data_IF_390365278596
#
_entry.id   IF_390365278596
#
_cell.length_a   1.000
_cell.length_b   1.000
_cell.length_c   1.000
_cell.angle_alpha   90.00
_cell.angle_beta   90.00
_cell.angle_gamma   90.00
#
_symmetry.space_group_name_H-M   'P 1'
#
loop_
_entity.id
_entity.type
_entity.pdbx_description
1 polymer ?
#
# COMPACT_ATOMS: atom_id res chain seq x y z
N UNK A 1 -52.70 -44.33 59.09
CA UNK A 1 -52.90 -43.24 57.93
C UNK A 1 -51.54 -42.50 57.90
N UNK A 2 -50.90 -42.64 56.84
CA UNK A 2 -49.29 -42.40 56.82
C UNK A 2 -49.27 -41.97 55.34
N UNK A 3 -49.04 -40.33 55.02
CA UNK A 3 -49.31 -40.28 53.68
C UNK A 3 -47.72 -39.82 53.39
N UNK A 4 -46.95 -40.38 52.30
CA UNK A 4 -45.98 -39.89 51.60
C UNK A 4 -45.95 -38.80 50.81
N UNK A 5 -45.04 -37.82 50.97
CA UNK A 5 -44.76 -36.43 50.35
C UNK A 5 -43.70 -37.32 49.54
N UNK A 6 -43.95 -37.28 48.27
CA UNK A 6 -42.44 -37.18 47.39
C UNK A 6 -42.14 -35.98 46.84
N UNK A 7 -40.85 -36.32 46.90
CA UNK A 7 -40.31 -34.83 46.83
C UNK A 7 -39.17 -35.35 45.60
N UNK A 8 -39.86 -34.45 44.36
CA UNK A 8 -39.12 -34.24 43.11
C UNK A 8 -37.52 -33.33 43.01
N UNK A 9 -36.89 -33.91 42.87
CA UNK A 9 -35.56 -32.86 42.72
C UNK A 9 -35.41 -32.98 41.12
N UNK A 10 -35.25 -31.53 40.81
CA UNK A 10 -35.12 -31.41 39.29
C UNK A 10 -33.80 -31.19 39.21
N UNK A 11 -32.77 -31.65 38.77
CA UNK A 11 -31.44 -31.78 38.46
C UNK A 11 -31.25 -30.44 37.25
N UNK A 12 -31.51 -29.32 37.19
CA UNK A 12 -30.97 -28.21 36.57
C UNK A 12 -29.65 -28.57 35.57
N UNK A 13 -29.19 -29.26 34.63
CA UNK A 13 -28.10 -29.52 33.87
C UNK A 13 -27.97 -27.96 33.12
N UNK A 14 -26.99 -26.81 33.45
CA UNK A 14 -26.35 -26.13 33.29
C UNK A 14 -25.59 -26.71 32.23
N UNK A 15 -25.96 -26.65 30.94
CA UNK A 15 -24.82 -26.99 29.42
C UNK A 15 -23.86 -25.24 29.73
N UNK A 16 -22.92 -25.74 30.18
CA UNK A 16 -21.39 -24.47 30.00
C UNK A 16 -21.31 -24.78 28.20
N UNK A 17 -21.95 -23.49 27.75
CA UNK A 17 -20.95 -23.44 26.51
C UNK A 17 -19.59 -23.13 26.50
N UNK A 18 -18.56 -24.34 26.16
CA UNK A 18 -17.27 -24.37 26.30
C UNK A 18 -17.13 -23.60 24.70
N UNK A 19 -17.38 -22.88 24.50
CA UNK A 19 -16.64 -22.07 23.36
C UNK A 19 -15.01 -21.94 23.37
N UNK A 20 -14.68 -23.25 23.26
CA UNK A 20 -12.97 -23.22 22.38
C UNK A 20 -12.57 -22.23 22.01
N UNK A 21 -11.06 -21.85 22.35
CA UNK A 21 -11.00 -21.19 21.24
C UNK A 21 -10.66 -21.84 19.98
N UNK A 22 -11.38 -21.04 19.04
CA UNK A 22 -10.84 -21.54 17.47
C UNK A 22 -9.60 -22.28 17.08
N UNK A 23 -9.30 -23.74 17.06
CA UNK A 23 -8.31 -24.12 17.00
C UNK A 23 -8.09 -24.14 15.60
N UNK A 24 -6.67 -23.29 15.64
CA UNK A 24 -5.45 -22.99 14.07
C UNK A 24 -5.59 -24.14 12.44
N UNK A 25 -6.03 -25.67 13.19
CA UNK A 25 -6.12 -27.38 13.13
C UNK A 25 -7.10 -26.68 11.96
N UNK A 26 -8.43 -26.13 12.08
CA UNK A 26 -9.52 -26.35 11.50
C UNK A 26 -9.46 -24.84 10.44
N UNK A 27 -8.83 -23.74 10.33
CA UNK A 27 -8.42 -22.44 9.28
C UNK A 27 -8.52 -23.20 7.99
N UNK A 28 -8.29 -22.74 7.27
CA UNK A 28 -9.71 -21.29 7.02
C UNK A 28 -10.70 -22.62 6.80
N UNK A 29 -11.68 -22.56 7.99
CA UNK A 29 -13.34 -22.93 7.30
C UNK A 29 -14.27 -22.85 6.16
N UNK A 30 -13.91 -21.79 5.59
CA UNK A 30 -14.85 -21.30 4.27
C UNK A 30 -13.74 -20.50 3.91
N UNK A 31 -14.45 -20.09 2.06
CA UNK A 31 -13.82 -19.29 1.53
C UNK A 31 -13.10 -18.01 1.75
N UNK A 32 -11.49 -17.79 1.08
CA UNK A 32 -10.69 -16.76 2.07
C UNK A 32 -11.23 -15.55 1.35
N UNK A 33 -11.53 -14.14 1.61
CA UNK A 33 -11.67 -12.90 0.49
C UNK A 33 -10.73 -11.90 0.76
N UNK A 34 -10.07 -11.73 -0.35
CA UNK A 34 -9.46 -10.52 -0.03
C UNK A 34 -9.88 -9.06 -0.52
N UNK A 35 -10.53 -8.30 -0.08
CA UNK A 35 -10.90 -6.50 -0.17
C UNK A 35 -9.78 -6.05 -0.87
N UNK A 36 -9.86 -5.58 -2.08
CA UNK A 36 -8.96 -4.50 -2.94
C UNK A 36 -9.30 -3.15 -2.85
N UNK A 37 -8.66 -2.03 -1.40
CA UNK A 37 -9.51 -0.95 -1.57
C UNK A 37 -9.25 -0.60 -2.92
N UNK A 38 -8.67 -0.88 -4.48
CA UNK A 38 -8.24 -0.25 -5.49
C UNK A 38 -9.51 -1.05 -6.62
N UNK A 39 -9.27 -0.03 -7.91
CA UNK A 39 -9.87 -0.98 -8.67
C UNK A 39 -9.20 -1.60 -9.35
N UNK A 40 -10.07 -2.70 -10.24
CA UNK A 40 -9.06 -3.61 -10.84
C UNK A 40 -8.64 -3.55 -11.46
N UNK A 41 -7.37 -4.38 -12.10
CA UNK A 41 -6.55 -3.98 -12.95
C UNK A 41 -5.31 -2.95 -12.90
N UNK A 42 -5.02 -2.86 -11.39
CA UNK A 42 -4.37 -1.72 -10.47
C UNK A 42 -3.26 -2.93 -10.43
N UNK A 43 -2.01 -2.87 -10.15
CA UNK A 43 -1.41 -3.55 -9.36
C UNK A 43 -1.15 -4.17 -8.34
N UNK A 44 -1.98 -3.58 -7.15
CA UNK A 44 -2.47 -4.38 -6.05
C UNK A 44 -3.52 -5.31 -6.39
N UNK A 45 -4.27 -4.76 -7.44
CA UNK A 45 -5.35 -6.26 -7.76
C UNK A 45 -4.95 -7.33 -8.30
N UNK A 46 -3.60 -7.32 -9.47
CA UNK A 46 -3.15 -8.16 -10.40
C UNK A 46 -2.60 -8.79 -9.67
N UNK A 47 -1.87 -8.34 -8.76
CA UNK A 47 -0.46 -9.19 -7.60
C UNK A 47 -1.62 -10.19 -6.76
N UNK A 48 -2.31 -9.44 -6.07
CA UNK A 48 -3.14 -10.15 -4.89
C UNK A 48 -4.24 -11.88 -5.49
N UNK A 49 -4.22 -11.07 -7.17
CA UNK A 49 -5.47 -12.18 -7.96
C UNK A 49 -3.96 -13.40 -8.53
N UNK A 50 -3.03 -12.86 -8.45
CA UNK A 50 -1.71 -14.07 -8.68
C UNK A 50 -1.47 -14.91 -7.34
N UNK A 51 -1.32 -14.03 -6.56
CA UNK A 51 -1.19 -14.92 -4.83
C UNK A 51 -2.47 -15.99 -4.59
N UNK A 52 -3.63 -15.73 -5.57
CA UNK A 52 -4.73 -16.48 -5.50
C UNK A 52 -4.51 -17.96 -5.45
N UNK A 53 -3.67 -18.47 -6.81
CA UNK A 53 -3.61 -19.63 -6.84
C UNK A 53 -2.90 -20.52 -5.98
N UNK A 54 -1.75 -19.63 -5.70
CA UNK A 54 -0.74 -20.50 -4.91
C UNK A 54 -1.43 -20.74 -3.61
N UNK A 55 -2.26 -19.40 -3.08
CA UNK A 55 -2.79 -19.80 -1.76
C UNK A 55 -4.20 -20.76 -1.85
N UNK A 56 -5.01 -20.93 -2.34
CA UNK A 56 -5.86 -21.73 -2.59
C UNK A 56 -5.28 -23.29 -2.84
N UNK A 57 -3.80 -23.44 -3.30
CA UNK A 57 -3.35 -24.97 -3.19
C UNK A 57 -2.74 -25.40 -1.77
N UNK A 58 -1.90 -23.94 -0.41
CA UNK A 58 -1.81 -24.11 0.69
C UNK A 58 -3.17 -24.32 1.14
N UNK A 59 -4.00 -23.18 1.40
CA UNK A 59 -5.05 -23.22 2.40
C UNK A 59 -5.83 -24.54 2.07
N UNK A 60 -6.17 -24.94 0.93
CA UNK A 60 -7.49 -25.98 0.21
C UNK A 60 -8.49 -25.96 0.22
N UNK A 61 -8.61 -24.15 0.60
CA UNK A 61 -10.08 -23.46 0.38
C UNK A 61 -9.89 -22.38 -0.97
N UNK A 62 -11.45 -22.00 -1.39
CA UNK A 62 -11.28 -21.21 -2.67
C UNK A 62 -10.76 -19.71 -2.04
N UNK A 63 -9.96 -18.68 -2.85
CA UNK A 63 -9.36 -17.25 -2.80
C UNK A 63 -10.09 -16.53 -3.90
N UNK A 64 -11.13 -15.59 -3.18
CA UNK A 64 -11.86 -14.96 -3.73
C UNK A 64 -11.28 -13.57 -2.95
N UNK A 65 -10.96 -12.83 -4.71
CA UNK A 65 -10.61 -11.09 -4.66
C UNK A 65 -11.71 -9.68 -5.56
N UNK A 66 -11.71 -9.50 -4.71
CA UNK A 66 -12.95 -8.10 -4.99
C UNK A 66 -12.44 -7.17 -4.85
N UNK A 67 -12.83 -6.22 -5.84
CA UNK A 67 -12.21 -4.70 -5.86
C UNK A 67 -13.34 -3.79 -4.80
N UNK A 68 -13.15 -3.15 -4.14
CA UNK A 68 -14.04 -2.06 -3.43
C UNK A 68 -13.11 -0.98 -3.49
N UNK A 69 -13.03 -0.20 -4.67
CA UNK A 69 -12.58 1.44 -4.54
C UNK A 69 -13.56 2.59 -4.30
N UNK A 70 -12.90 3.32 -3.48
CA UNK A 70 -13.09 4.46 -3.10
C UNK A 70 -12.89 5.36 -2.13
N UNK A 71 -12.85 6.26 -2.16
CA UNK A 71 -12.47 7.42 -0.40
C UNK A 71 -10.68 7.06 -0.76
N UNK A 72 -9.73 6.87 -2.05
CA UNK A 72 -8.52 6.82 -1.31
C UNK A 72 -8.15 5.44 -0.08
N UNK A 73 -9.30 4.34 -0.87
CA UNK A 73 -9.20 3.15 -0.06
C UNK A 73 -10.10 2.88 1.39
N UNK A 74 -10.65 4.43 1.89
CA UNK A 74 -11.09 4.54 3.58
C UNK A 74 -12.12 3.58 3.37
N UNK A 75 -12.97 3.29 2.05
CA UNK A 75 -14.03 2.26 2.41
C UNK A 75 -13.95 0.60 2.68
N UNK A 76 -13.18 0.33 1.64
CA UNK A 76 -12.28 -1.13 1.86
C UNK A 76 -12.44 -1.03 3.21
N UNK A 77 -11.58 -0.45 3.98
CA UNK A 77 -10.53 -0.80 4.93
C UNK A 77 -11.76 -0.44 6.21
N UNK A 78 -12.79 0.48 6.31
CA UNK A 78 -13.83 0.30 6.71
C UNK A 78 -14.51 -0.93 7.02
N UNK A 79 -15.01 -1.32 6.16
CA UNK A 79 -15.49 -3.07 6.07
C UNK A 79 -14.84 -3.92 6.51
N UNK A 80 -13.29 -4.27 6.00
CA UNK A 80 -12.70 -5.45 6.85
C UNK A 80 -12.40 -4.86 8.35
N UNK A 81 -12.02 -3.11 8.89
CA UNK A 81 -11.90 -2.99 10.31
C UNK A 81 -13.18 -3.87 11.03
N UNK A 82 -14.43 -4.17 10.71
CA UNK A 82 -15.48 -3.91 11.24
C UNK A 82 -16.46 -5.90 11.07
N UNK A 83 -15.14 -6.50 10.15
CA UNK A 83 -15.16 -7.85 9.65
C UNK A 83 -14.87 -9.07 10.92
N UNK A 84 -15.75 -10.08 10.69
CA UNK A 84 -15.30 -11.02 11.60
C UNK A 84 -13.57 -11.70 11.79
N UNK A 85 -13.22 -11.36 13.14
CA UNK A 85 -12.07 -11.87 13.22
C UNK A 85 -11.75 -13.10 12.78
N UNK A 86 -11.91 -13.71 12.02
CA UNK A 86 -11.80 -15.60 11.94
C UNK A 86 -10.67 -15.60 11.03
N UNK A 87 -10.34 -14.41 10.02
CA UNK A 87 -9.36 -14.71 8.96
C UNK A 87 -9.50 -14.59 7.83
N UNK A 88 -10.61 -14.83 7.56
CA UNK A 88 -11.56 -15.28 6.15
C UNK A 88 -12.21 -13.71 5.36
N UNK A 89 -11.79 -12.62 6.22
CA UNK A 89 -12.27 -11.62 5.10
C UNK A 89 -10.91 -10.75 5.71
N UNK A 90 -9.80 -10.62 4.50
CA UNK A 90 -8.53 -9.70 4.45
C UNK A 90 -8.52 -8.76 3.94
N UNK A 91 -7.78 -7.94 3.97
CA UNK A 91 -7.65 -6.02 3.34
C UNK A 91 -6.33 -6.37 2.64
N UNK A 92 -6.63 -6.46 1.02
CA UNK A 92 -5.37 -5.66 -0.07
C UNK A 92 -5.10 -4.00 0.03
N UNK A 93 -4.58 -3.30 1.11
CA UNK A 93 -4.07 -1.87 0.85
C UNK A 93 -3.02 -1.55 0.33
N UNK A 94 -2.78 0.04 -0.25
CA UNK A 94 -2.01 0.17 -0.75
C UNK A 94 -1.21 1.25 0.25
N UNK A 95 -0.20 2.02 0.27
CA UNK A 95 0.28 3.35 1.23
C UNK A 95 -0.69 4.44 1.57
N UNK A 96 -1.66 4.42 1.33
CA UNK A 96 -2.96 5.36 1.39
C UNK A 96 -3.31 4.99 2.94
N UNK A 97 -3.28 3.75 2.81
CA UNK A 97 -3.60 3.47 4.60
C UNK A 97 -2.90 4.32 5.48
N UNK A 98 -1.80 4.52 5.02
CA UNK A 98 -0.86 5.27 6.20
C UNK A 98 -1.10 6.83 6.06
N UNK A 99 -1.49 6.86 5.10
CA UNK A 99 -2.06 8.42 4.75
C UNK A 99 -3.60 8.78 5.63
N UNK A 100 -4.34 8.24 5.19
CA UNK A 100 -5.72 8.52 5.33
C UNK A 100 -5.72 8.71 6.64
N UNK A 101 -5.17 8.32 8.06
CA UNK A 101 -5.37 9.31 9.63
C UNK A 101 -5.10 10.44 9.56
N UNK A 102 -4.28 11.10 8.59
CA UNK A 102 -3.96 12.41 8.38
C UNK A 102 -4.34 13.13 7.58
N UNK A 103 -4.88 12.53 6.40
CA UNK A 103 -5.63 12.96 5.28
C UNK A 103 -6.90 13.32 5.37
N UNK A 104 -7.52 12.61 5.87
CA UNK A 104 -9.04 12.27 6.00
C UNK A 104 -9.65 12.90 7.11
N UNK A 105 -10.60 13.82 7.35
CA UNK A 105 -11.41 14.91 8.37
C UNK A 105 -11.69 14.11 9.53
N UNK A 106 -12.51 12.86 9.18
CA UNK A 106 -13.27 11.46 10.01
C UNK A 106 -13.04 10.42 8.91
N UNK A 107 -12.05 9.40 10.06
CA UNK A 107 -12.00 8.16 9.43
C UNK A 107 -12.97 7.35 10.43
N UNK A 108 -14.19 6.33 9.73
CA UNK A 108 -14.81 5.16 10.40
C UNK A 108 -13.98 3.99 11.12
N UNK A 109 -12.76 4.09 11.62
CA UNK A 109 -11.87 3.52 11.94
C UNK A 109 -10.42 3.73 12.54
N UNK A 110 -9.88 2.83 13.55
CA UNK A 110 -8.44 2.98 13.47
C UNK A 110 -7.32 2.29 13.10
N UNK A 111 -6.59 2.88 12.49
CA UNK A 111 -5.73 1.97 11.65
C UNK A 111 -4.59 1.07 12.31
N UNK A 112 -4.62 1.25 13.32
CA UNK A 112 -3.10 0.59 14.43
C UNK A 112 -4.21 0.13 14.95
N UNK A 113 -5.35 0.74 15.91
CA UNK A 113 -5.82 -0.49 16.70
C UNK A 113 -7.53 -1.56 15.78
N UNK A 114 -7.34 -1.35 14.66
CA UNK A 114 -8.82 -1.65 14.12
C UNK A 114 -7.72 -2.91 13.20
N UNK A 115 -6.49 -2.43 12.98
CA UNK A 115 -5.90 -4.05 11.71
C UNK A 115 -5.13 -4.42 12.59
N UNK A 116 -4.71 -5.63 11.93
CA UNK A 116 -3.36 -6.34 12.25
C UNK A 116 -3.14 -6.66 10.90
N UNK A 117 -1.51 -5.70 10.92
CA UNK A 117 -0.95 -6.18 9.34
C UNK A 117 -0.13 -7.78 9.89
N UNK A 118 -0.25 -8.40 8.50
CA UNK A 118 -0.02 -9.56 7.90
C UNK A 118 1.17 -9.86 7.41
N UNK A 119 0.75 -8.94 6.20
CA UNK A 119 2.18 -9.21 4.80
C UNK A 119 2.00 -8.15 4.00
N UNK A 120 3.36 -7.85 3.62
CA UNK A 120 4.37 -7.16 2.97
C UNK A 120 4.48 -7.61 1.68
N UNK A 121 3.69 -7.17 0.53
CA UNK A 121 3.50 -8.13 -0.54
C UNK A 121 4.92 -7.35 -1.47
N UNK A 122 4.92 -6.38 -1.88
CA UNK A 122 5.38 -5.55 -2.91
C UNK A 122 5.50 -3.82 -2.36
N UNK A 123 6.95 -3.81 -2.83
CA UNK A 123 6.95 -1.95 -3.05
C UNK A 123 6.85 -1.60 -4.24
N UNK A 124 6.26 -0.18 -4.52
CA UNK A 124 6.00 0.47 -5.73
C UNK A 124 6.76 1.92 -5.86
N UNK A 125 8.35 1.93 -6.04
CA UNK A 125 8.59 3.19 -6.32
C UNK A 125 7.99 3.96 -7.45
N UNK A 126 8.37 5.33 -7.38
CA UNK A 126 8.11 6.26 -8.17
C UNK A 126 9.26 6.15 -9.10
N UNK A 127 9.52 6.91 -10.21
CA UNK A 127 10.44 7.59 -10.94
C UNK A 127 10.15 8.99 -10.98
N UNK A 128 11.26 9.77 -10.57
CA UNK A 128 11.02 11.14 -11.38
C UNK A 128 11.54 11.30 -12.76
N UNK A 129 10.60 12.05 -13.62
CA UNK A 129 10.69 11.84 -14.72
C UNK A 129 10.58 13.18 -15.30
N UNK A 130 10.99 13.70 -16.38
CA UNK A 130 11.26 15.40 -16.92
C UNK A 130 10.69 15.14 -17.99
N UNK A 131 9.92 15.98 -18.53
CA UNK A 131 9.89 16.44 -19.82
C UNK A 131 11.68 16.76 -20.81
N UNK A 132 11.15 16.06 -21.58
CA UNK A 132 12.89 15.90 -22.50
C UNK A 132 13.32 16.89 -23.25
N UNK A 133 13.00 18.36 -23.33
CA UNK A 133 12.92 19.50 -23.73
C UNK A 133 13.61 20.20 -22.30
N UNK A 134 13.53 19.91 -21.09
CA UNK A 134 13.75 20.61 -19.58
C UNK A 134 15.57 20.76 -19.92
N UNK A 135 16.30 21.30 -20.08
CA UNK A 135 17.93 21.33 -19.96
C UNK A 135 18.01 20.70 -18.58
N UNK A 136 17.44 19.50 -18.27
CA UNK A 136 18.64 18.87 -17.09
C UNK A 136 18.66 17.44 -17.64
N UNK A 137 19.60 16.43 -17.02
CA UNK A 137 19.71 15.25 -17.34
C UNK A 137 20.37 14.53 -16.18
N UNK A 138 20.15 15.20 -14.47
CA UNK A 138 20.40 15.10 -13.41
C UNK A 138 19.41 15.09 -12.36
N UNK A 139 19.29 14.72 -11.42
CA UNK A 139 19.05 15.39 -9.80
C UNK A 139 19.56 16.13 -9.68
N UNK A 140 20.96 16.37 -9.46
CA UNK A 140 21.68 17.44 -9.40
C UNK A 140 21.39 18.44 -9.77
N UNK A 141 21.03 18.47 -11.95
CA UNK A 141 21.10 19.71 -12.22
C UNK A 141 19.86 20.12 -12.84
N UNK A 142 18.64 19.14 -11.73
CA UNK A 142 17.34 19.71 -11.82
C UNK A 142 17.18 20.40 -9.88
N UNK A 143 17.94 19.71 -9.40
CA UNK A 143 17.99 20.77 -7.74
C UNK A 143 18.62 22.81 -8.17
N UNK A 144 19.72 22.65 -9.04
CA UNK A 144 20.52 23.61 -9.76
C UNK A 144 19.36 24.23 -10.06
N UNK A 145 18.19 24.21 -10.76
CA UNK A 145 17.46 24.74 -12.01
C UNK A 145 16.61 25.22 -11.13
N UNK A 146 16.15 24.52 -10.38
CA UNK A 146 14.81 24.96 -8.86
C UNK A 146 15.93 25.75 -8.44
N UNK A 147 16.61 25.84 -8.05
CA UNK A 147 17.04 27.16 -6.86
C UNK A 147 17.10 28.62 -8.09
N UNK A 148 17.53 27.91 -8.72
CA UNK A 148 17.59 29.45 -9.67
C UNK A 148 16.51 30.19 -10.07
N UNK A 149 15.33 29.27 -10.18
CA UNK A 149 13.73 29.40 -10.37
C UNK A 149 12.77 29.33 -9.56
N UNK A 150 12.88 29.86 -8.23
CA UNK A 150 11.92 29.35 -7.09
C UNK A 150 10.43 29.40 -7.16
N UNK A 151 9.54 28.31 -6.79
CA UNK A 151 8.63 27.75 -7.82
C UNK A 151 8.16 28.61 -9.11
N UNK A 152 8.87 28.51 -10.10
CA UNK A 152 8.47 28.60 -11.59
C UNK A 152 8.32 27.60 -12.08
N UNK A 153 9.12 26.63 -12.09
CA UNK A 153 9.05 24.93 -12.16
C UNK A 153 7.71 24.11 -11.65
N UNK A 154 6.71 23.78 -12.69
CA UNK A 154 5.80 23.19 -12.04
C UNK A 154 6.11 21.35 -12.19
N UNK A 155 5.37 20.85 -11.52
CA UNK A 155 4.88 19.56 -11.66
C UNK A 155 4.19 18.93 -11.55
N UNK A 156 3.11 18.02 -12.36
CA UNK A 156 2.03 17.50 -11.90
C UNK A 156 2.06 16.58 -11.23
N UNK A 157 0.75 16.00 -10.67
CA UNK A 157 0.63 14.99 -9.66
C UNK A 157 -1.19 14.77 -9.86
N UNK A 158 -1.35 13.63 -9.14
CA UNK A 158 -2.92 12.55 -9.50
C UNK A 158 -3.96 13.16 -8.69
N UNK A 159 -3.69 14.27 -8.20
CA UNK A 159 -4.72 14.69 -7.15
C UNK A 159 -4.02 15.35 -5.56
N UNK A 160 -4.62 16.03 -4.79
CA UNK A 160 -4.01 15.97 -3.25
C UNK A 160 -3.82 14.74 -2.43
N UNK A 161 -2.91 14.58 -1.36
CA UNK A 161 -2.42 13.73 -1.20
C UNK A 161 -1.72 12.28 -1.66
N UNK A 162 -2.05 12.43 -3.18
CA UNK A 162 -1.68 11.05 -3.99
C UNK A 162 0.09 11.14 -3.84
N UNK A 163 0.50 9.60 -3.68
CA UNK A 163 2.21 9.46 -3.19
C UNK A 163 2.85 10.66 -4.43
N UNK A 164 2.47 10.40 -5.30
CA UNK A 164 3.06 11.48 -6.85
C UNK A 164 3.41 13.02 -5.91
N UNK A 165 2.27 13.50 -5.27
CA UNK A 165 2.26 14.63 -4.55
C UNK A 165 3.35 14.35 -3.65
N UNK A 166 3.58 13.79 -3.10
CA UNK A 166 4.00 13.59 -1.75
C UNK A 166 5.66 13.21 -1.45
N UNK A 167 5.81 12.97 -2.64
CA UNK A 167 7.19 12.19 -3.37
C UNK A 167 7.58 13.77 -3.51
N UNK A 168 7.12 14.50 -4.49
CA UNK A 168 7.17 15.64 -4.35
C UNK A 168 7.73 16.61 -3.39
N UNK A 169 6.91 16.99 -2.87
CA UNK A 169 6.88 18.05 -1.19
C UNK A 169 7.76 17.38 -0.49
N UNK A 170 8.41 15.96 -0.69
CA UNK A 170 9.49 15.70 0.23
C UNK A 170 10.88 15.93 -0.22
N UNK A 171 10.63 15.27 -1.73
CA UNK A 171 11.60 16.07 -2.30
C UNK A 171 12.46 17.85 -2.40
N UNK A 172 11.36 18.09 -2.63
CA UNK A 172 11.30 20.19 -2.33
C UNK A 172 11.90 20.52 -0.67
N UNK A 173 11.64 19.97 0.64
CA UNK A 173 11.75 19.88 1.74
C UNK A 173 13.48 18.84 2.00
N UNK A 174 13.61 18.32 1.59
CA UNK A 174 15.05 17.51 1.54
C UNK A 174 16.10 18.82 1.08
N UNK A 175 16.20 18.86 -0.41
CA UNK A 175 16.81 19.88 -1.32
C UNK A 175 16.77 21.39 -0.75
N UNK A 176 15.62 21.77 0.00
CA UNK A 176 15.21 23.22 0.05
C UNK A 176 14.83 24.19 -1.44
N UNK A 177 14.25 23.62 -2.43
CA UNK A 177 13.71 24.12 -3.33
C UNK A 177 12.06 24.23 -3.65
N UNK A 178 11.91 24.80 -4.28
CA UNK A 178 9.68 25.09 -4.77
C UNK A 178 9.67 24.96 -6.48
N UNK A 179 8.80 24.23 -5.92
CA UNK A 179 7.92 23.44 -7.17
C UNK A 179 6.63 24.49 -7.35
N UNK A 180 5.67 24.04 -8.21
CA UNK A 180 4.17 24.74 -8.20
C UNK A 180 3.67 23.09 -9.04
N UNK A 181 2.96 22.85 -7.55
CA UNK A 181 1.80 21.41 -8.06
C UNK A 181 0.29 21.94 -9.20
N UNK A 182 0.89 21.05 -10.35
CA UNK A 182 -0.69 20.84 -10.92
C UNK A 182 -1.45 19.85 -10.57
N UNK A 183 -2.33 19.51 -10.43
CA UNK A 183 -3.43 19.14 -9.78
C UNK A 183 -4.09 18.10 -11.32
N UNK A 184 -3.93 17.05 -11.32
CA UNK A 184 -5.22 16.26 -12.14
C UNK A 184 -5.78 15.19 -11.41
N UNK A 185 -7.42 14.43 -12.55
CA UNK A 185 -7.49 13.25 -12.03
C UNK A 185 -7.22 12.52 -12.22
N UNK A 186 -5.91 12.17 -11.72
CA UNK A 186 -5.35 10.74 -11.54
C UNK A 186 -4.01 11.40 -12.97
N UNK A 187 -3.02 10.11 -12.31
CA UNK A 187 -1.39 10.26 -12.55
C UNK A 187 -1.65 9.89 -14.06
N UNK A 188 -1.99 9.57 -14.87
CA UNK A 188 -1.97 9.14 -16.47
C UNK A 188 -2.65 10.22 -17.24
N UNK A 189 -3.20 11.20 -16.87
CA UNK A 189 -3.48 12.45 -17.14
C UNK A 189 -2.39 13.61 -17.25
N UNK A 190 -1.48 13.56 -16.08
CA UNK A 190 -0.48 14.36 -15.31
C UNK A 190 0.81 14.12 -15.93
N UNK A 191 1.04 12.26 -16.36
CA UNK A 191 1.69 12.40 -17.60
C UNK A 191 1.77 12.19 -18.76
N UNK A 192 0.37 12.33 -19.76
CA UNK A 192 0.71 13.03 -20.92
C UNK A 192 0.74 14.17 -20.95
N UNK A 193 0.61 15.17 -20.34
CA UNK A 193 1.27 16.50 -20.12
C UNK A 193 2.57 16.70 -19.58
N UNK A 194 3.23 15.68 -19.21
CA UNK A 194 4.79 16.41 -19.11
C UNK A 194 5.19 15.49 -20.46
N UNK A 195 4.66 14.61 -21.21
CA UNK A 195 5.10 13.81 -22.28
C UNK A 195 4.96 15.11 -23.75
N UNK A 196 3.68 15.67 -23.05
CA UNK A 196 3.48 17.19 -24.24
C UNK A 196 4.47 18.69 -23.73
N UNK A 197 5.21 18.75 -22.28
CA UNK A 197 6.07 20.18 -22.29
C UNK A 197 4.84 20.89 -21.76
N UNK A 198 3.41 20.46 -21.08
CA UNK A 198 2.70 21.43 -20.55
C UNK A 198 3.01 21.43 -18.90
N UNK A 199 3.76 20.48 -18.73
CA UNK A 199 4.11 20.36 -17.20
C UNK A 199 5.27 19.85 -17.33
N UNK A 200 6.60 20.57 -16.63
CA UNK A 200 8.12 20.17 -16.20
C UNK A 200 8.54 18.72 -16.02
N UNK A 201 7.59 18.44 -15.03
CA UNK A 201 8.12 16.63 -14.65
C UNK A 201 7.09 16.46 -13.42
N UNK A 202 7.37 15.06 -13.24
CA UNK A 202 6.39 14.72 -12.21
C UNK A 202 6.75 13.07 -11.34
N UNK A 203 6.82 12.83 -10.44
CA UNK A 203 6.98 11.69 -9.62
C UNK A 203 5.66 10.29 -10.60
N UNK A 204 6.27 9.23 -10.82
CA UNK A 204 5.28 8.49 -11.78
C UNK A 204 5.73 7.47 -11.26
N UNK A 205 4.66 6.33 -11.17
CA UNK A 205 4.89 4.95 -10.72
C UNK A 205 5.80 4.06 -12.19
N UNK A 206 6.48 3.78 -11.26
CA UNK A 206 7.97 2.80 -12.61
C UNK A 206 7.27 1.82 -13.46
N UNK A 207 6.25 1.24 -13.54
CA UNK A 207 5.54 0.63 -14.08
C UNK A 207 5.20 1.06 -15.44
N UNK A 208 4.14 2.41 -14.92
CA UNK A 208 3.86 3.47 -15.51
C UNK A 208 4.50 3.87 -17.00
N UNK A 209 6.02 4.23 -16.86
CA UNK A 209 6.54 4.84 -17.16
C UNK A 209 7.81 4.33 -18.10
N UNK A 210 7.85 2.84 -17.53
CA UNK A 210 8.97 2.23 -18.53
C UNK A 210 9.00 2.46 -19.81
N UNK A 211 7.56 2.07 -20.54
CA UNK A 211 7.28 1.86 -21.63
C UNK A 211 7.58 3.80 -22.39
N UNK A 212 7.50 4.75 -21.89
CA UNK A 212 7.52 5.95 -22.25
C UNK A 212 8.98 6.24 -22.00
N UNK A 213 9.87 6.00 -21.24
CA UNK A 213 11.49 5.90 -20.87
C UNK A 213 12.00 5.10 -22.02
N UNK A 214 11.74 3.94 -22.37
CA UNK A 214 11.82 3.62 -23.77
C UNK A 214 11.89 3.97 -24.85
N UNK A 215 10.53 4.57 -24.72
CA UNK A 215 10.28 5.47 -26.14
C UNK A 215 11.30 6.94 -26.13
N UNK A 216 11.75 7.40 -25.13
CA UNK A 216 12.26 8.95 -25.21
C UNK A 216 11.36 9.94 -24.94
N UNK A 217 10.23 9.87 -24.37
CA UNK A 217 8.75 10.59 -24.13
C UNK A 217 9.18 11.20 -22.62
N UNK A 218 9.69 10.47 -22.15
CA UNK A 218 10.04 11.07 -20.45
C UNK A 218 11.42 11.06 -20.61
N UNK A 219 12.33 11.95 -19.82
CA UNK A 219 13.80 11.25 -19.47
C UNK A 219 13.22 11.09 -17.92
N UNK A 220 13.91 9.61 -17.33
CA UNK A 220 14.37 9.51 -16.05
C UNK A 220 15.28 10.40 -15.56
N UNK A 221 15.47 10.95 -14.48
CA UNK A 221 16.29 11.15 -13.63
C UNK A 221 17.41 10.46 -12.16
N UNK A 222 16.43 9.82 -11.42
CA UNK A 222 16.07 8.79 -10.26
C UNK A 222 15.11 8.31 -10.08
N UNK A 223 15.27 7.11 -9.35
CA UNK A 223 14.28 6.43 -8.44
C UNK A 223 14.14 6.73 -6.88
N UNK A 224 12.41 6.43 -6.77
CA UNK A 224 12.39 7.23 -4.86
C UNK A 224 12.61 6.00 -4.18
N UNK A 225 12.75 4.79 -4.39
CA UNK A 225 13.17 3.69 -3.37
C UNK A 225 15.06 3.72 -3.20
N UNK A 226 15.14 3.16 -2.33
CA UNK A 226 16.85 2.95 -1.61
C UNK A 226 17.72 2.15 -2.41
N UNK A 227 16.86 1.33 -3.43
CA UNK A 227 17.24 0.28 -4.37
C UNK A 227 17.24 0.27 -5.81
N UNK A 228 17.66 0.24 -6.72
CA UNK A 228 17.21 0.37 -8.12
C UNK A 228 16.41 -0.45 -8.76
N UNK A 229 15.34 0.13 -9.46
CA UNK A 229 14.50 -0.46 -9.68
C UNK A 229 15.04 -1.65 -10.78
N UNK A 230 14.68 -2.79 -10.82
CA UNK A 230 15.05 -3.91 -12.05
C UNK A 230 15.05 -3.70 -13.22
N UNK A 231 13.35 -3.52 -13.51
CA UNK A 231 13.30 -3.08 -14.64
C UNK A 231 13.70 -1.27 -15.47
N UNK A 232 14.83 -1.13 -14.48
CA UNK A 232 15.55 0.25 -14.97
C UNK A 232 16.61 0.67 -14.22
N UNK A 233 17.60 -0.69 -14.47
CA UNK A 233 18.71 -1.03 -14.15
C UNK A 233 19.85 0.12 -13.95
N UNK A 234 20.01 1.13 -15.06
CA UNK A 234 20.35 2.85 -14.87
C UNK A 234 20.17 3.61 -14.88
N UNK A 235 18.86 3.77 -14.09
CA UNK A 235 18.27 4.82 -13.28
C UNK A 235 18.90 4.51 -12.16
N UNK A 236 19.94 5.49 -11.59
CA UNK A 236 19.95 5.71 -10.31
C UNK A 236 19.34 6.31 -8.97
N UNK A 237 19.24 5.50 -7.79
CA UNK A 237 18.36 6.13 -6.78
C UNK A 237 18.44 7.95 -6.44
N UNK A 238 17.21 8.45 -6.12
CA UNK A 238 17.82 10.10 -5.64
C UNK A 238 18.80 9.96 -4.57
N UNK A 239 18.55 8.69 -3.51
CA UNK A 239 19.74 8.90 -3.01
C UNK A 239 20.97 8.84 -3.53
N UNK A 240 21.62 7.96 -4.26
CA UNK A 240 22.77 8.22 -5.42
C UNK A 240 23.01 9.42 -5.80
N UNK A 241 22.00 9.54 -6.16
CA UNK A 241 22.12 10.97 -7.36
C UNK A 241 21.94 12.49 -6.18
N UNK A 242 22.24 12.43 -5.11
CA UNK A 242 22.74 13.90 -4.59
C UNK A 242 21.43 13.96 -3.45
N UNK A 243 20.51 13.22 -3.24
CA UNK A 243 19.70 13.21 -1.85
C UNK A 243 19.39 12.28 -1.16
N UNK A 244 20.71 12.42 -0.13
CA UNK A 244 20.96 11.53 0.81
C UNK A 244 20.04 11.22 2.14
N UNK A 245 19.10 9.77 1.91
CA UNK A 245 17.95 9.47 3.05
C UNK A 245 17.01 9.73 2.18
N UNK A 246 16.71 10.06 0.52
CA UNK A 246 15.33 10.27 -0.12
C UNK A 246 14.97 8.89 -0.08
N UNK A 247 13.87 8.67 0.49
CA UNK A 247 12.87 7.47 -0.14
C UNK A 247 11.39 7.82 -0.37
N UNK A 248 10.54 7.87 -0.90
CA UNK A 248 9.24 7.91 -1.47
C UNK A 248 8.38 6.61 -2.19
N UNK A 249 8.10 5.67 -1.30
CA UNK A 249 8.09 4.21 -2.09
C UNK A 249 6.67 3.62 -1.42
N UNK A 250 5.76 4.20 -2.28
CA UNK A 250 4.90 3.43 -1.84
C UNK A 250 4.71 1.54 -1.78
N UNK A 251 3.88 1.07 -0.87
CA UNK A 251 3.61 -0.51 -0.65
C UNK A 251 2.13 -1.34 -0.90
N UNK A 252 2.21 -2.43 -0.93
CA UNK A 252 0.93 -3.08 -0.68
C UNK A 252 0.83 -4.15 0.65
N UNK A 253 0.46 -3.93 1.67
CA UNK A 253 0.15 -4.89 3.08
C UNK A 253 -1.28 -5.53 2.79
N UNK A 254 -1.04 -6.60 3.02
CA UNK A 254 -1.98 -7.75 3.52
C UNK A 254 -2.85 -7.19 4.76
N UNK A 255 -4.01 -7.12 5.20
CA UNK A 255 -4.23 -6.84 6.65
C UNK A 255 -5.50 -7.98 7.06
N UNK A 256 -5.55 -7.60 8.33
CA UNK A 256 -6.66 -8.65 9.10
C UNK A 256 -7.50 -7.79 10.15
N UNK A 257 -8.79 -7.79 10.56
CA UNK A 257 -9.33 -7.18 11.91
C UNK A 257 -8.56 -7.43 13.04
N UNK A 258 -8.04 -6.96 13.88
CA UNK A 258 -6.79 -6.73 14.85
C UNK A 258 -7.70 -7.66 15.42
N UNK A 259 -8.66 -7.68 16.12
CA UNK A 259 -9.07 -9.36 16.96
C UNK A 259 -8.94 -10.72 16.45
N UNK A 260 -8.67 -10.82 15.26
CA UNK A 260 -8.29 -11.82 14.40
C UNK A 260 -6.78 -12.92 15.30
N UNK A 261 -7.51 -14.29 15.71
CA UNK A 261 -6.46 -14.96 16.56
C UNK A 261 -5.01 -14.94 15.84
N UNK A 262 -4.00 -15.09 16.70
CA UNK A 262 -2.60 -14.78 16.68
C UNK A 262 -2.16 -16.11 15.59
N UNK A 263 -2.75 -17.69 16.25
CA UNK A 263 -2.38 -18.67 15.33
C UNK A 263 -2.89 -18.61 14.16
N UNK A 264 -4.03 -18.04 13.51
CA UNK A 264 -4.52 -17.33 12.43
C UNK A 264 -4.11 -16.58 11.47
N UNK A 265 -3.36 -15.33 12.18
CA UNK A 265 -2.29 -14.41 11.75
C UNK A 265 -1.03 -15.55 10.77
N UNK A 266 -0.42 -15.95 12.20
CA UNK A 266 1.13 -16.92 11.97
C UNK A 266 0.56 -17.46 10.42
N UNK A 267 -0.62 -18.45 10.23
CA UNK A 267 -0.45 -19.46 9.50
C UNK A 267 -0.83 -18.53 8.14
N UNK A 268 -1.26 -17.12 8.47
CA UNK A 268 -1.56 -16.14 6.66
C UNK A 268 -0.38 -15.72 6.62
N UNK A 269 0.53 -15.53 7.53
CA UNK A 269 1.79 -14.64 6.44
C UNK A 269 2.47 -15.52 6.31
N UNK A 270 2.91 -17.05 7.05
CA UNK A 270 3.59 -18.25 6.39
C UNK A 270 3.08 -18.30 5.15
N UNK A 271 1.81 -18.60 4.90
CA UNK A 271 1.03 -18.85 3.66
C UNK A 271 1.31 -17.63 2.65
N UNK A 272 1.05 -16.57 2.57
CA UNK A 272 1.04 -15.75 2.22
C UNK A 272 2.87 -15.55 1.81
N UNK A 273 4.03 -15.45 2.38
CA UNK A 273 5.23 -15.45 2.46
C UNK A 273 5.38 -16.58 1.32
N UNK A 274 5.04 -17.83 1.45
CA UNK A 274 5.46 -19.15 0.50
C UNK A 274 5.12 -18.40 -0.88
N UNK A 275 3.48 -18.32 -0.98
CA UNK A 275 2.68 -17.73 -1.93
C UNK A 275 3.99 -16.68 -3.59
N UNK A 276 3.80 -15.74 -2.01
CA UNK A 276 4.80 -14.38 -2.66
C UNK A 276 6.13 -14.84 -3.42
N UNK A 277 6.74 -15.52 -2.80
CA UNK A 277 8.24 -16.32 -3.32
C UNK A 277 8.27 -17.00 -4.83
N UNK A 278 6.78 -17.72 -5.09
CA UNK A 278 6.61 -18.32 -6.60
C UNK A 278 6.83 -17.63 -7.44
N UNK A 279 8.03 -18.34 -8.55
CA UNK A 279 8.79 -17.72 -9.79
C UNK A 279 7.81 -16.91 -10.33
N UNK A 280 6.65 -17.58 -10.38
CA UNK A 280 5.01 -16.56 -11.86
C UNK A 280 4.84 -15.29 -10.69
N UNK A 281 5.02 -15.35 -9.41
CA UNK A 281 4.41 -14.00 -8.65
C UNK A 281 5.37 -12.92 -8.86
N UNK A 282 6.97 -13.54 -8.26
CA UNK A 282 8.13 -12.50 -8.65
C UNK A 282 8.29 -12.00 -9.61
N UNK A 283 7.81 -12.88 -10.66
CA UNK A 283 7.80 -12.14 -12.05
C UNK A 283 7.08 -11.31 -12.51
N UNK A 284 5.71 -11.52 -11.90
CA UNK A 284 5.12 -10.59 -12.70
C UNK A 284 5.04 -9.17 -11.20
N UNK A 285 5.35 -9.18 -10.29
CA UNK A 285 6.07 -8.57 -9.58
C UNK A 285 7.35 -7.30 -10.40
N UNK A 286 8.14 -7.78 -10.91
CA UNK A 286 9.04 -7.14 -11.32
C UNK A 286 8.52 -6.50 -12.68
N UNK A 287 7.78 -7.47 -13.36
CA UNK A 287 6.95 -7.24 -14.82
C UNK A 287 6.24 -5.57 -14.78
N UNK A 288 5.73 -5.47 -13.17
CA UNK A 288 4.71 -4.41 -12.80
C UNK A 288 5.83 -3.02 -12.71
N UNK A 289 7.20 -3.07 -12.65
CA UNK A 289 7.88 -2.09 -12.20
C UNK A 289 7.83 -1.97 -11.25
N UNK A 290 7.34 -2.99 -10.15
CA UNK A 290 7.47 -3.19 -8.80
C UNK A 290 8.43 -3.67 -8.00
N UNK A 291 9.07 -3.76 -6.85
CA UNK A 291 9.82 -4.43 -6.15
C UNK A 291 9.51 -5.53 -4.95
N UNK A 292 9.75 -7.14 -5.62
CA UNK A 292 9.31 -7.54 -4.29
C UNK A 292 10.13 -7.81 -3.20
N UNK A 293 9.44 -7.78 -2.43
CA UNK A 293 9.96 -8.19 -0.92
C UNK A 293 9.83 -9.33 -0.50
N UNK A 294 10.73 -9.92 0.34
CA UNK A 294 10.33 -10.70 1.58
C UNK A 294 10.19 -9.93 3.27
N UNK A 295 8.73 -10.24 3.12
CA UNK A 295 7.82 -9.91 4.48
C UNK A 295 8.82 -10.20 5.59
N UNK A 296 8.44 -9.51 6.54
CA UNK A 296 9.05 -8.97 7.86
C UNK A 296 7.83 -10.02 8.56
N UNK A 297 7.68 -10.29 10.03
CA UNK A 297 6.95 -10.46 10.89
C UNK A 297 5.73 -9.82 10.90
N UNK A 298 4.66 -10.30 11.32
CA UNK A 298 3.50 -9.53 11.57
C UNK A 298 3.77 -8.58 12.92
N UNK A 299 4.70 -8.57 13.88
CA UNK A 299 4.68 -8.11 14.84
C UNK A 299 5.86 -6.58 14.03
N UNK A 300 6.69 -6.92 12.97
CA UNK A 300 7.30 -6.13 12.63
C UNK A 300 7.05 -5.18 11.84
N UNK A 301 5.72 -5.74 10.47
CA UNK A 301 5.19 -4.81 9.69
C UNK A 301 4.17 -4.26 10.21
N UNK A 302 3.77 -4.03 12.06
CA UNK A 302 2.73 -3.51 12.77
C UNK A 302 3.74 -2.20 13.07
N UNK A 303 4.96 -2.21 13.37
CA UNK A 303 5.85 -1.43 13.98
C UNK A 303 6.33 -0.55 12.71
N UNK A 304 6.55 -1.30 11.26
CA UNK A 304 6.22 -0.78 9.92
C UNK A 304 5.36 0.16 9.39
N UNK A 305 4.16 -0.10 9.89
CA UNK A 305 2.75 0.79 9.41
C UNK A 305 2.43 1.86 10.25
N UNK A 306 3.17 1.54 11.66
CA UNK A 306 2.91 2.74 12.90
C UNK A 306 3.95 3.72 12.32
N UNK A 307 5.48 3.57 11.87
CA UNK A 307 6.14 4.67 11.66
C UNK A 307 6.10 5.43 9.90
N UNK A 308 5.28 4.30 9.48
CA UNK A 308 4.47 4.79 7.74
C UNK A 308 3.87 5.91 8.09
N UNK A 309 2.54 5.69 9.20
CA UNK A 309 1.69 6.45 9.45
C UNK A 309 2.39 8.13 9.88
N UNK A 310 3.16 7.69 10.85
CA UNK A 310 3.92 8.91 11.26
C UNK A 310 4.52 9.86 10.46
N UNK A 311 5.63 9.21 9.52
CA UNK A 311 6.33 9.37 8.15
C UNK A 311 5.60 10.23 7.19
N UNK A 312 4.17 9.70 6.66
CA UNK A 312 3.32 10.22 5.90
C UNK A 312 2.76 11.43 6.29
N UNK A 313 2.19 11.50 7.85
CA UNK A 313 1.79 12.18 8.05
C UNK A 313 2.27 13.67 8.59
N UNK A 314 3.80 13.13 8.74
CA UNK A 314 4.20 14.87 8.78
C UNK A 314 4.76 15.22 7.46
N UNK A 315 4.87 14.95 6.41
CA UNK A 315 4.41 15.15 5.17
C UNK A 315 3.51 15.64 5.05
N UNK A 316 2.10 14.96 5.34
CA UNK A 316 1.24 15.59 4.59
C UNK A 316 0.80 17.17 5.61
N UNK A 317 0.99 17.41 6.63
CA UNK A 317 1.13 18.46 7.50
C UNK A 317 1.92 19.69 6.84
N UNK A 318 3.01 18.91 6.14
CA UNK A 318 4.10 20.25 5.62
C UNK A 318 3.60 20.34 4.66
N UNK A 319 2.70 19.38 3.63
CA UNK A 319 2.38 20.04 2.63
C UNK A 319 0.79 20.31 2.30
N UNK A 320 0.87 20.97 3.93
CA UNK A 320 -0.84 21.81 3.71
C UNK A 320 -2.09 21.13 3.57
N UNK A 321 -1.65 19.62 3.34
CA UNK A 321 -3.30 18.86 2.86
C UNK A 321 -3.77 18.13 4.06
N UNK A 322 -3.49 18.29 4.99
CA UNK A 322 -4.27 17.47 6.35
C UNK A 322 -5.48 18.16 6.51
N UNK A 323 -6.64 17.24 6.63
CA UNK A 323 -8.12 17.15 6.65
C UNK A 323 -8.68 17.63 5.21
N UNK A 324 -8.11 17.26 4.14
CA UNK A 324 -8.50 17.65 2.73
C UNK A 324 -9.53 16.50 1.99
N UNK A 325 -9.66 15.72 2.75
CA UNK A 325 -10.65 14.44 2.09
C UNK A 325 -11.53 14.19 3.57
#
# INVERSE_FOLDING_TARGET
MVTRRRALTIFSAVALNLDGPASAAEYPSGPVTFIVSFPAGGSTDVVVRALAGPLQKQLGKPIVVENRAGAGGVLATGDVAKAAPDGLTLLAAASSLAASPTLVKSLPFDTLRDLQAISLVFRTPLVLVVDPQLPVKSVAELIALLKQKPGQINFGHGGPGSAIQLAAELFQAMTGTQMTGVSYRGAPLALNDVMAGHVALMFADAGSVIGQIAAGTVRPLGVSSTVRVPALPSVPTIDEAGVPGFEAVGWTLICAPSATPAPIIDRLSDELAKAAETPEVQSLITKLGTIPVHSPSPAELQKFLASEISRWGDLIRRAGVANSL
#
